data_IF_430872960835
#
_entry.id   IF_430872960835
#
_cell.length_a   1.000
_cell.length_b   1.000
_cell.length_c   1.000
_cell.angle_alpha   90.00
_cell.angle_beta   90.00
_cell.angle_gamma   90.00
#
_symmetry.space_group_name_H-M   'P 1'
#
loop_
_entity.id
_entity.type
_entity.pdbx_description
1 polymer ?
#
# COMPACT_ATOMS: atom_id res chain seq x y z
N UNK A 1 -8.76 -11.84 -6.95
CA UNK A 1 -8.95 -12.38 -6.84
C UNK A 1 -9.13 -12.88 -5.84
N UNK A 2 -8.61 -12.44 -6.05
CA UNK A 2 -8.92 -12.94 -4.83
C UNK A 2 -8.94 -13.25 -4.11
N UNK A 3 -8.88 -13.14 -4.37
CA UNK A 3 -9.18 -13.67 -3.33
C UNK A 3 -9.13 -14.30 -2.61
N UNK A 4 -9.43 -14.07 -3.11
CA UNK A 4 -9.40 -14.78 -2.12
C UNK A 4 -9.39 -14.91 -1.33
N UNK A 5 -9.08 -15.05 -1.49
CA UNK A 5 -9.74 -16.29 -1.18
C UNK A 5 -9.75 -16.20 -0.86
N UNK A 6 -9.19 -16.11 -0.80
CA UNK A 6 -9.33 -16.98 -0.08
C UNK A 6 -9.16 -17.03 0.25
N UNK A 7 -9.49 -17.76 0.58
CA UNK A 7 -9.92 -17.76 0.99
C UNK A 7 -10.09 -18.15 1.39
N UNK A 8 -9.56 -18.24 1.26
CA UNK A 8 -10.03 -18.65 2.08
C UNK A 8 -9.96 -19.15 2.38
N UNK A 9 -9.74 -19.07 2.55
CA UNK A 9 -9.74 -19.87 3.08
C UNK A 9 -9.59 -20.81 3.55
N UNK A 10 -9.39 -20.52 3.60
CA UNK A 10 -9.46 -21.11 4.25
C UNK A 10 -9.73 -21.57 4.61
N UNK A 11 -9.59 -21.76 4.88
CA UNK A 11 -9.19 -22.17 5.03
C UNK A 11 -8.96 -22.89 5.35
N UNK A 12 -8.89 -23.21 5.40
CA UNK A 12 -8.68 -23.68 6.32
C UNK A 12 -7.92 -24.02 6.68
N UNK A 13 -7.66 -24.75 6.96
CA UNK A 13 -7.52 -24.47 7.33
C UNK A 13 -7.54 -25.32 7.84
N UNK A 14 -6.99 -24.97 7.99
CA UNK A 14 -6.59 -25.59 8.87
C UNK A 14 -6.03 -25.53 9.30
N UNK A 15 -6.32 -25.86 9.48
CA UNK A 15 -5.71 -25.79 10.05
C UNK A 15 -5.00 -25.07 10.98
N UNK A 16 -4.35 -25.11 11.10
CA UNK A 16 -3.52 -23.71 11.53
C UNK A 16 -3.52 -22.58 10.58
N UNK A 17 -3.88 -22.12 10.67
CA UNK A 17 -4.04 -20.61 9.45
C UNK A 17 -3.14 -19.85 9.93
N UNK A 18 -1.89 -20.11 10.77
CA UNK A 18 -0.82 -19.34 11.25
C UNK A 18 -0.07 -18.81 10.37
N UNK A 19 0.18 -19.28 9.17
CA UNK A 19 0.78 -18.97 8.17
C UNK A 19 0.34 -18.75 7.08
N UNK A 20 -0.85 -17.98 7.15
CA UNK A 20 -1.25 -17.44 6.25
C UNK A 20 -1.61 -16.28 5.87
N UNK A 21 -1.67 -15.41 5.14
CA UNK A 21 -1.94 -13.87 4.92
C UNK A 21 -3.12 -13.21 5.21
N UNK A 22 -3.18 -12.48 5.96
CA UNK A 22 -4.37 -11.58 6.07
C UNK A 22 -4.19 -10.25 5.91
N UNK A 23 -4.58 -9.49 4.70
CA UNK A 23 -4.33 -8.12 3.99
C UNK A 23 -5.01 -7.21 4.90
N UNK A 24 -4.73 -6.04 5.30
CA UNK A 24 -5.27 -4.86 6.11
C UNK A 24 -6.65 -4.93 5.01
N UNK A 25 -7.76 -4.01 5.94
CA UNK A 25 -8.81 -3.53 5.12
C UNK A 25 -8.55 -1.85 5.49
N UNK A 26 -8.88 -1.72 4.31
CA UNK A 26 -8.96 -0.17 4.02
C UNK A 26 -9.51 0.78 3.63
N UNK A 27 -10.20 2.09 4.48
CA UNK A 27 -11.69 2.57 4.17
C UNK A 27 -11.48 3.34 2.84
N UNK A 28 -12.60 3.33 2.68
CA UNK A 28 -13.14 3.59 1.32
C UNK A 28 -13.86 5.02 1.01
N UNK A 29 -13.71 5.89 1.99
CA UNK A 29 -13.89 7.07 1.71
C UNK A 29 -13.37 8.17 1.06
N UNK A 30 -13.96 8.60 0.05
CA UNK A 30 -12.69 9.28 -1.14
C UNK A 30 -12.56 11.24 0.24
N UNK A 31 -11.41 11.28 0.24
CA UNK A 31 -11.19 12.53 0.70
C UNK A 31 -11.21 12.63 2.53
N UNK A 32 -11.30 11.40 2.73
CA UNK A 32 -10.85 11.15 4.52
C UNK A 32 -9.66 10.22 4.56
N UNK A 33 -9.00 10.57 5.95
CA UNK A 33 -7.73 9.62 5.95
C UNK A 33 -7.94 8.59 6.09
N UNK A 34 -7.85 7.46 5.60
CA UNK A 34 -7.97 6.09 5.23
C UNK A 34 -7.52 5.45 7.02
N UNK A 35 -8.43 4.47 7.52
CA UNK A 35 -8.22 3.84 8.19
C UNK A 35 -7.63 2.26 7.74
N UNK A 36 -6.45 1.79 7.89
CA UNK A 36 -5.87 0.99 8.20
C UNK A 36 -6.03 -0.56 9.21
N UNK A 37 -6.36 -1.68 8.88
CA UNK A 37 -6.79 -2.88 9.81
C UNK A 37 -5.07 -3.27 10.10
N UNK A 38 -5.00 -3.20 11.20
CA UNK A 38 -3.60 -3.98 11.34
C UNK A 38 -3.24 -5.49 10.56
N UNK A 39 -2.31 -5.90 9.87
CA UNK A 39 -2.19 -6.99 8.99
C UNK A 39 -2.05 -8.40 10.07
N UNK A 40 -2.27 -9.18 9.57
CA UNK A 40 -2.15 -10.76 10.40
C UNK A 40 -1.37 -11.93 9.42
N UNK A 41 -0.88 -12.73 9.98
CA UNK A 41 0.06 -13.61 9.22
C UNK A 41 1.01 -13.27 8.81
N UNK A 42 1.81 -13.91 7.73
CA UNK A 42 3.16 -14.19 6.84
C UNK A 42 2.80 -12.87 6.13
N UNK A 43 3.60 -11.88 5.77
CA UNK A 43 3.49 -10.96 4.89
C UNK A 43 4.06 -11.52 3.37
N UNK A 44 3.04 -10.46 2.74
CA UNK A 44 3.20 -11.07 1.15
C UNK A 44 4.63 -10.86 0.86
N UNK A 45 5.47 -11.63 0.00
CA UNK A 45 6.57 -11.65 -0.79
C UNK A 45 6.99 -11.11 -1.89
N UNK A 46 5.82 -10.53 -3.06
CA UNK A 46 5.64 -9.67 -3.46
C UNK A 46 5.18 -8.39 -3.33
N UNK A 47 5.15 -7.50 -4.44
CA UNK A 47 4.50 -6.39 -4.54
C UNK A 47 2.93 -6.83 -4.51
N UNK A 48 2.10 -6.33 -3.46
CA UNK A 48 0.71 -6.44 -3.35
C UNK A 48 0.15 -5.08 -3.50
N UNK A 49 -1.14 -5.14 -4.99
CA UNK A 49 -1.79 -3.81 -4.72
C UNK A 49 -3.38 -4.25 -4.76
N UNK A 50 -4.22 -3.83 -4.34
CA UNK A 50 -5.60 -3.79 -4.52
C UNK A 50 -6.09 -1.81 -4.45
N UNK A 51 -7.19 -2.08 -5.61
CA UNK A 51 -7.62 -0.59 -5.71
C UNK A 51 -9.25 -0.63 -4.42
N UNK A 52 -9.04 0.16 -3.68
CA UNK A 52 -9.68 0.50 -2.46
C UNK A 52 -11.01 1.32 -3.59
N UNK A 53 -10.51 2.38 -3.72
CA UNK A 53 -11.48 3.77 -4.48
C UNK A 53 -10.87 3.96 -5.62
N UNK A 54 -11.27 3.33 -6.79
CA UNK A 54 -11.64 3.48 -7.98
C UNK A 54 -11.58 4.99 -8.74
N UNK A 55 -10.47 5.27 -9.26
CA UNK A 55 -10.44 7.23 -9.71
C UNK A 55 -11.24 6.75 -10.91
N UNK A 56 -11.72 7.93 -11.16
CA UNK A 56 -12.16 8.51 -12.69
C UNK A 56 -11.33 9.55 -13.54
N UNK A 57 -10.48 9.59 -13.10
CA UNK A 57 -9.61 11.12 -13.45
C UNK A 57 -8.26 10.69 -14.68
N UNK A 58 -7.25 10.82 -14.77
CA UNK A 58 -6.04 11.14 -15.38
C UNK A 58 -5.41 9.46 -15.11
N UNK A 59 -4.87 8.73 -15.66
CA UNK A 59 -4.19 7.12 -15.27
C UNK A 59 -3.03 7.70 -14.96
N UNK A 60 -2.45 7.25 -13.99
CA UNK A 60 -0.89 7.26 -13.91
C UNK A 60 -0.20 6.43 -14.75
N UNK A 61 0.90 7.10 -15.41
CA UNK A 61 1.39 6.21 -15.66
C UNK A 61 2.95 6.46 -15.52
N UNK A 62 3.98 5.64 -15.54
CA UNK A 62 5.82 5.53 -15.44
C UNK A 62 6.43 6.88 -15.15
N UNK A 63 5.77 7.74 -15.91
CA UNK A 63 6.28 8.66 -16.19
C UNK A 63 5.84 10.52 -15.58
N UNK A 64 4.47 9.81 -15.04
CA UNK A 64 3.60 10.66 -14.48
C UNK A 64 4.31 11.31 -13.38
N UNK A 65 4.54 13.07 -12.79
CA UNK A 65 4.29 13.37 -12.26
C UNK A 65 2.92 13.19 -11.18
N UNK A 66 3.38 12.65 -9.85
CA UNK A 66 1.87 12.83 -8.93
C UNK A 66 1.93 13.65 -7.58
N UNK A 67 0.83 14.08 -7.20
CA UNK A 67 0.59 14.68 -6.16
C UNK A 67 -0.63 13.45 -5.04
N UNK A 68 -0.16 13.47 -3.77
CA UNK A 68 -0.80 12.42 -3.33
C UNK A 68 -0.49 12.54 -1.74
N UNK A 69 -2.04 12.06 -1.63
CA UNK A 69 -1.59 11.33 0.20
C UNK A 69 -1.59 10.16 0.68
N UNK A 70 -0.57 9.99 1.29
CA UNK A 70 -0.22 8.40 1.78
C UNK A 70 -0.30 8.37 3.28
N UNK A 71 -0.64 7.36 3.54
CA UNK A 71 -0.38 6.62 4.68
C UNK A 71 -0.01 5.35 4.58
N UNK A 72 1.58 5.48 5.61
CA UNK A 72 2.39 4.16 5.69
C UNK A 72 1.95 3.38 7.29
N UNK A 73 1.99 2.22 6.88
CA UNK A 73 2.05 1.60 8.34
C UNK A 73 3.06 0.06 7.87
N UNK A 74 3.63 -0.25 9.03
CA UNK A 74 4.73 -1.31 9.08
C UNK A 74 3.70 -2.64 9.42
N UNK A 75 4.26 -3.62 8.57
CA UNK A 75 3.42 -4.75 8.51
C UNK A 75 3.68 -5.34 10.16
N UNK A 76 5.18 -5.29 10.43
CA UNK A 76 5.65 -5.97 12.04
C UNK A 76 4.63 -5.60 13.07
N UNK A 77 4.68 -4.23 13.04
CA UNK A 77 3.93 -4.01 13.97
C UNK A 77 2.68 -3.39 13.88
N UNK A 78 2.14 -3.27 12.69
CA UNK A 78 0.39 -2.76 12.65
C UNK A 78 0.47 -1.40 12.75
N UNK A 79 1.31 -0.41 12.89
CA UNK A 79 1.42 0.81 13.24
C UNK A 79 1.52 1.54 12.57
N UNK A 80 0.92 2.95 12.34
CA UNK A 80 1.24 4.28 11.47
C UNK A 80 2.64 4.54 11.60
N UNK A 81 3.55 4.69 10.55
CA UNK A 81 4.64 5.07 10.79
C UNK A 81 4.90 6.38 10.51
N UNK A 82 3.87 6.92 9.19
CA UNK A 82 3.96 8.39 8.21
C UNK A 82 2.92 8.74 7.87
N UNK A 83 2.23 9.93 7.75
CA UNK A 83 1.45 10.11 7.23
C UNK A 83 1.37 11.27 6.21
N UNK A 84 0.78 12.05 5.18
CA UNK A 84 0.89 13.14 4.76
C UNK A 84 -0.04 13.64 5.19
N UNK A 85 -1.86 12.87 5.42
CA UNK A 85 -2.83 13.41 6.21
C UNK A 85 -2.62 14.73 7.13
N UNK A 86 -1.91 14.93 8.03
CA UNK A 86 -1.82 15.82 9.07
C UNK A 86 -1.22 17.30 8.20
N UNK A 87 -0.72 17.48 7.04
CA UNK A 87 -0.29 18.69 6.38
C UNK A 87 -0.37 18.51 4.79
N UNK A 88 0.01 19.32 3.98
CA UNK A 88 -0.12 18.92 2.39
C UNK A 88 -0.02 17.59 1.88
N UNK A 89 -0.55 17.51 0.36
CA UNK A 89 -0.61 16.32 0.08
C UNK A 89 1.57 16.59 -0.64
N UNK A 90 1.95 15.72 -0.69
CA UNK A 90 3.01 15.11 -1.65
C UNK A 90 3.19 15.12 -2.90
N UNK A 91 4.03 16.29 -3.58
CA UNK A 91 4.38 16.06 -5.16
C UNK A 91 5.34 15.85 -5.19
N UNK A 92 5.91 14.80 -6.24
CA UNK A 92 7.13 14.21 -6.79
C UNK A 92 6.50 13.57 -8.16
N UNK A 93 8.16 13.34 -8.95
CA UNK A 93 7.98 12.30 -9.92
C UNK A 93 8.16 11.36 -9.48
N UNK A 94 7.23 9.89 -10.38
CA UNK A 94 7.13 8.52 -10.29
C UNK A 94 8.44 8.00 -9.85
N UNK A 95 9.03 8.45 -11.05
CA UNK A 95 10.30 7.47 -11.23
C UNK A 95 11.46 7.77 -9.93
N UNK A 96 11.37 8.85 -9.30
CA UNK A 96 12.35 9.19 -8.31
C UNK A 96 11.53 8.22 -6.96
N UNK A 97 10.96 7.65 -7.00
CA UNK A 97 10.32 7.21 -5.56
C UNK A 97 10.46 5.96 -5.83
N UNK A 98 10.59 4.99 -4.68
CA UNK A 98 10.65 3.67 -4.02
C UNK A 98 10.34 2.76 -4.73
N UNK A 99 10.82 1.64 -5.41
CA UNK A 99 10.17 0.85 -6.20
C UNK A 99 9.05 0.45 -6.61
N UNK A 100 8.61 -0.07 -5.54
CA UNK A 100 7.19 -0.83 -5.18
C UNK A 100 5.95 0.57 -5.63
N UNK A 101 6.61 1.81 -5.60
CA UNK A 101 5.38 2.90 -5.88
C UNK A 101 5.77 3.05 -7.74
N UNK A 102 6.74 3.07 -8.04
CA UNK A 102 7.25 3.02 -9.04
C UNK A 102 6.76 1.84 -10.45
N UNK A 103 6.54 0.25 -9.69
CA UNK A 103 5.32 -0.46 -10.30
C UNK A 103 4.40 -0.60 -9.85
N UNK A 104 3.62 -0.47 -8.46
CA UNK A 104 2.49 -0.90 -7.90
C UNK A 104 1.29 0.46 -8.79
N UNK A 105 1.63 2.07 -8.63
CA UNK A 105 0.62 2.98 -9.26
C UNK A 105 0.26 2.86 -10.48
N UNK A 106 1.14 2.96 -11.26
CA UNK A 106 0.62 2.35 -12.71
C UNK A 106 -0.68 2.12 -13.00
N UNK A 107 -1.32 2.73 -13.79
CA UNK A 107 -2.67 2.47 -14.02
C UNK A 107 -3.57 2.79 -12.93
N UNK A 108 -3.36 3.12 -11.89
CA UNK A 108 -4.41 3.51 -11.04
C UNK A 108 -4.83 4.89 -11.44
N UNK A 109 -5.63 5.78 -11.02
CA UNK A 109 -6.42 7.20 -11.75
C UNK A 109 -6.35 8.06 -10.42
N UNK A 110 -6.40 9.76 -10.96
CA UNK A 110 -6.47 10.64 -9.78
C UNK A 110 -8.62 10.68 -9.50
N UNK A 111 -8.22 10.41 -8.10
CA UNK A 111 -9.54 10.22 -7.48
C UNK A 111 -9.44 9.00 -6.62
N UNK A 112 -8.56 8.42 -7.20
CA UNK A 112 -8.80 6.72 -6.60
C UNK A 112 -7.69 6.42 -4.92
N UNK A 113 -8.48 5.47 -4.66
CA UNK A 113 -7.48 5.05 -3.23
C UNK A 113 -6.85 3.69 -3.67
N UNK A 114 -5.15 3.23 -3.48
CA UNK A 114 -4.38 2.13 -3.90
C UNK A 114 -3.65 1.49 -2.71
N UNK A 115 -4.15 0.56 -2.30
CA UNK A 115 -3.31 -0.15 -1.31
C UNK A 115 -2.38 -1.26 -1.99
N UNK A 116 -1.18 -0.37 -1.44
CA UNK A 116 0.22 -1.11 -1.71
C UNK A 116 1.19 -1.96 -0.47
N UNK A 117 1.32 -3.03 -0.84
CA UNK A 117 1.88 -4.04 -0.17
C UNK A 117 3.47 -3.86 -0.33
N UNK A 118 4.45 -3.55 -0.07
CA UNK A 118 5.76 -3.65 -0.94
C UNK A 118 6.63 -4.33 0.27
N UNK A 119 7.33 -5.70 -0.26
CA UNK A 119 8.32 -6.22 0.10
C UNK A 119 9.50 -5.79 0.64
N UNK A 120 10.19 -5.72 1.20
CA UNK A 120 11.30 -5.43 1.95
C UNK A 120 12.36 -4.55 0.35
N UNK A 121 12.91 -5.92 -0.76
CA UNK A 121 13.12 -5.34 -2.11
C UNK A 121 12.88 -4.25 -2.60
N UNK A 122 11.51 -3.93 -2.66
CA UNK A 122 10.97 -3.04 -3.69
C UNK A 122 10.61 -2.14 -1.99
N UNK A 123 11.11 -1.88 -1.25
CA UNK A 123 10.91 -0.74 0.18
C UNK A 123 12.31 -0.29 0.32
N UNK A 124 12.88 -0.80 1.27
CA UNK A 124 14.21 0.19 2.01
C UNK A 124 15.01 -0.90 2.79
N UNK A 125 14.73 -2.11 2.42
CA UNK A 125 15.48 -3.35 1.96
C UNK A 125 16.21 -3.74 3.74
N UNK A 126 17.34 -4.45 3.46
CA UNK A 126 17.61 -5.12 4.79
C UNK A 126 18.28 -3.92 5.77
N UNK A 127 18.74 -2.34 5.26
CA UNK A 127 18.93 -1.37 5.59
C UNK A 127 18.30 -1.04 6.72
N UNK A 128 17.12 -0.83 6.18
CA UNK A 128 15.84 0.21 6.77
C UNK A 128 16.16 1.37 6.08
N UNK A 129 15.39 2.46 6.86
CA UNK A 129 15.51 4.07 6.67
C UNK A 129 14.45 4.54 7.84
N UNK A 130 15.47 5.62 8.86
CA UNK A 130 14.90 6.25 9.77
C UNK A 130 14.08 5.70 10.45
N UNK A 131 12.81 5.97 10.64
CA UNK A 131 11.49 4.84 11.73
C UNK A 131 11.44 3.54 10.85
N UNK A 132 12.15 3.06 9.42
CA UNK A 132 11.25 1.98 9.33
C UNK A 132 12.54 1.17 8.86
N UNK A 133 12.47 -0.30 10.11
CA UNK A 133 13.62 -1.02 10.88
C UNK A 133 14.12 -1.85 9.32
N UNK A 134 14.67 -2.78 9.66
CA UNK A 134 15.57 -3.66 8.79
C UNK A 134 14.45 -4.54 7.53
N UNK A 135 14.33 -5.20 6.80
CA UNK A 135 13.63 -5.78 6.22
C UNK A 135 12.18 -5.73 6.54
N UNK A 136 11.44 -4.70 6.55
CA UNK A 136 10.03 -4.17 6.95
C UNK A 136 9.52 -4.35 5.29
N UNK A 137 8.17 -4.75 5.94
CA UNK A 137 7.13 -5.26 4.69
C UNK A 137 6.43 -3.74 4.80
N UNK A 138 5.89 -3.12 3.95
CA UNK A 138 5.45 -1.57 3.77
C UNK A 138 4.32 -1.72 3.31
N UNK A 139 3.31 -1.32 4.28
CA UNK A 139 1.76 -0.96 3.97
C UNK A 139 1.26 0.75 3.51
N UNK A 140 1.59 0.94 2.24
CA UNK A 140 0.41 2.05 2.04
C UNK A 140 -0.68 1.79 1.27
N UNK A 141 -1.37 2.80 1.89
CA UNK A 141 -2.83 3.52 1.79
C UNK A 141 -2.19 5.23 0.69
N UNK A 142 -2.29 4.84 -0.22
CA UNK A 142 -2.21 6.35 -1.83
C UNK A 142 -3.39 6.70 -2.06
N UNK A 143 -3.80 7.70 -2.03
CA UNK A 143 -4.58 8.63 -2.48
C UNK A 143 -4.09 9.46 -3.53
N UNK A 144 -4.40 9.51 -5.29
CA UNK A 144 -4.24 9.85 -6.08
C UNK A 144 -4.77 11.46 -6.40
N UNK A 145 -4.37 12.27 -6.00
CA UNK A 145 -5.00 13.94 -5.87
C UNK A 145 -4.48 14.02 -7.10
N UNK A 146 -3.43 14.56 -7.94
CA UNK A 146 -3.44 15.06 -9.00
C UNK A 146 -2.59 13.96 -9.83
N UNK A 147 -2.27 13.74 -11.03
CA UNK A 147 -1.74 13.27 -11.90
C UNK A 147 -1.29 14.10 -13.34
N UNK A 148 0.27 14.50 -13.40
CA UNK A 148 0.36 15.58 -14.62
C UNK A 148 1.83 14.62 -15.33
#
# INVERSE_FOLDING_TARGET
>A
MLIGLAIVGGINMSGSGSGETVLPIVSAVAGEVPTISKPEGVAPTELTTKDIIVGTGAEVLPTSTLTVHYTLMAWSTGKIIESSWSGQPATFPLAGVVEGWQKGLPGSKEGGRRLLILPPSMGYGAAGSGPIGPNETLIFAVDIIGVA
#
